data_IF_369768795066
#
_entry.id   IF_369768795066
#
_cell.length_a   1.000
_cell.length_b   1.000
_cell.length_c   1.000
_cell.angle_alpha   90.00
_cell.angle_beta   90.00
_cell.angle_gamma   90.00
#
_symmetry.space_group_name_H-M   'P 1'
#
loop_
_entity.id
_entity.type
_entity.pdbx_description
1 polymer ?
#
# COMPACT_ATOMS: atom_id res chain seq x y z
N UNK A 1 4.16 -10.75 -6.95
CA UNK A 1 4.20 -10.90 -8.10
C UNK A 1 4.32 -9.65 -8.88
N UNK A 2 4.88 -9.12 -9.74
CA UNK A 2 4.82 -7.91 -10.54
C UNK A 2 3.93 -8.13 -11.65
N UNK A 3 3.25 -7.69 -12.12
CA UNK A 3 2.61 -7.90 -13.57
C UNK A 3 2.73 -6.34 -14.02
N UNK A 4 3.01 -5.87 -15.28
CA UNK A 4 3.28 -4.78 -15.82
C UNK A 4 1.88 -4.85 -16.89
N UNK A 5 0.75 -4.05 -16.61
CA UNK A 5 -0.14 -3.23 -17.53
C UNK A 5 0.58 -2.63 -18.50
N UNK A 6 0.09 -3.05 -19.94
CA UNK A 6 0.19 -2.17 -20.74
C UNK A 6 0.15 -0.74 -20.44
N UNK A 7 0.96 0.28 -20.30
CA UNK A 7 0.92 2.05 -19.82
C UNK A 7 1.61 2.25 -18.88
N UNK A 8 2.83 2.61 -19.13
CA UNK A 8 3.86 3.50 -17.78
C UNK A 8 4.02 3.64 -16.43
N UNK A 9 3.80 1.73 -16.07
CA UNK A 9 3.43 1.52 -14.18
C UNK A 9 3.65 -0.04 -14.47
N UNK A 10 3.52 -0.33 -12.64
CA UNK A 10 3.08 -1.78 -11.97
C UNK A 10 2.13 -1.61 -10.99
N UNK A 11 1.72 -2.72 -10.94
CA UNK A 11 0.85 -2.69 -9.77
C UNK A 11 1.68 -3.00 -8.55
N UNK A 12 1.95 -2.28 -7.51
CA UNK A 12 1.78 -2.78 -5.94
C UNK A 12 1.00 -3.74 -5.67
N UNK A 13 0.96 -4.62 -4.66
CA UNK A 13 -0.29 -5.66 -4.21
C UNK A 13 0.41 -6.21 -3.42
N UNK A 14 -0.43 -5.70 -2.28
CA UNK A 14 -0.49 -6.38 -0.74
C UNK A 14 -1.55 -7.60 -0.34
N UNK A 15 -1.48 -8.08 0.46
CA UNK A 15 -2.66 -9.14 0.54
C UNK A 15 -2.64 -9.81 1.83
N UNK A 16 -3.89 -9.70 2.26
CA UNK A 16 -3.93 -10.30 3.99
C UNK A 16 -5.02 -11.02 4.17
N UNK A 17 -4.78 -12.17 4.73
CA UNK A 17 -5.59 -13.50 5.29
C UNK A 17 -6.07 -12.48 6.96
N UNK A 18 -7.56 -13.31 7.42
CA UNK A 18 -7.81 -12.91 8.84
C UNK A 18 -6.82 -13.24 9.71
N UNK A 19 -6.89 -12.75 10.84
CA UNK A 19 -5.76 -13.49 11.99
C UNK A 19 -6.66 -14.57 12.25
N UNK A 20 -6.32 -15.32 13.73
CA UNK A 20 -6.73 -16.08 14.46
C UNK A 20 -7.82 -15.69 15.09
N UNK A 21 -8.30 -14.60 15.01
CA UNK A 21 -10.28 -13.98 15.65
C UNK A 21 -11.36 -14.51 14.69
N UNK A 22 -10.46 -15.07 13.67
CA UNK A 22 -11.71 -15.08 12.13
C UNK A 22 -11.98 -13.63 11.67
N UNK A 23 -11.50 -12.42 12.69
CA UNK A 23 -12.13 -11.11 12.03
C UNK A 23 -11.84 -11.19 10.54
N UNK A 24 -12.70 -10.10 10.04
CA UNK A 24 -12.25 -9.80 8.42
C UNK A 24 -10.89 -8.81 8.42
N UNK A 25 -9.96 -8.25 7.33
CA UNK A 25 -9.22 -8.08 7.23
C UNK A 25 -9.82 -6.12 7.02
N UNK A 26 -9.49 -5.45 7.63
CA UNK A 26 -9.71 -3.90 7.67
C UNK A 26 -9.65 -3.54 5.79
N UNK A 27 -10.62 -2.01 5.74
CA UNK A 27 -10.63 -1.30 4.96
C UNK A 27 -10.14 -0.03 4.88
N UNK A 28 -10.22 0.55 5.88
CA UNK A 28 -10.53 1.73 6.54
C UNK A 28 -9.24 2.82 6.08
N UNK A 29 -9.63 3.64 5.71
CA UNK A 29 -8.85 4.58 5.26
C UNK A 29 -9.19 6.19 5.98
N UNK A 30 -8.35 6.60 6.84
CA UNK A 30 -9.26 8.00 7.49
C UNK A 30 -9.73 9.11 6.83
N UNK A 31 -10.17 10.00 6.78
CA UNK A 31 -9.91 11.56 6.27
C UNK A 31 -8.72 11.88 6.38
N UNK A 32 -8.13 12.71 5.08
CA UNK A 32 -6.62 12.77 5.07
C UNK A 32 -6.47 14.64 5.92
N UNK A 33 -7.16 14.32 7.07
CA UNK A 33 -6.68 15.35 8.07
C UNK A 33 -5.48 15.38 8.89
N UNK A 34 -4.48 16.29 8.96
CA UNK A 34 -2.80 16.27 9.55
C UNK A 34 -2.91 16.10 11.20
N UNK A 35 -2.38 15.46 11.51
CA UNK A 35 -2.70 15.64 13.24
C UNK A 35 -3.53 14.28 13.42
N UNK A 36 -4.60 13.56 13.02
CA UNK A 36 -5.52 13.52 13.76
C UNK A 36 -5.70 11.89 14.11
N UNK A 37 -4.69 11.22 14.08
CA UNK A 37 -4.02 10.73 15.30
C UNK A 37 -4.53 8.74 14.89
N UNK A 38 -5.65 8.76 13.66
CA UNK A 38 -6.36 7.63 13.52
C UNK A 38 -5.39 7.24 12.61
N UNK A 39 -5.55 5.73 12.73
CA UNK A 39 -4.22 4.55 11.83
C UNK A 39 -5.37 4.20 10.28
N UNK A 40 -4.72 4.13 8.93
CA UNK A 40 -5.36 3.47 8.50
C UNK A 40 -5.68 1.89 8.66
N UNK A 41 -6.35 1.18 7.92
CA UNK A 41 -5.71 -0.62 8.23
C UNK A 41 -5.18 -1.18 7.53
N UNK A 42 -4.20 -0.43 6.77
CA UNK A 42 -3.07 -0.50 5.73
C UNK A 42 -2.52 0.31 6.33
N UNK A 43 -1.38 -0.11 7.22
CA UNK A 43 0.06 0.70 7.37
C UNK A 43 1.30 -0.01 6.70
N UNK A 44 1.99 1.21 5.52
CA UNK A 44 2.97 0.94 4.64
C UNK A 44 3.59 2.29 4.72
N UNK A 45 4.84 2.14 4.70
CA UNK A 45 6.15 2.39 4.47
C UNK A 45 7.03 2.48 3.38
N UNK A 46 7.78 3.18 3.37
CA UNK A 46 9.29 3.41 2.55
C UNK A 46 9.96 3.76 3.04
N UNK A 47 11.57 3.32 2.53
CA UNK A 47 13.01 3.50 3.25
C UNK A 47 13.47 4.52 2.24
N UNK A 48 12.96 4.85 1.47
CA UNK A 48 13.38 6.09 0.29
C UNK A 48 12.04 7.04 -0.14
N UNK A 49 11.91 7.93 -0.57
CA UNK A 49 11.11 8.75 -1.03
C UNK A 49 10.62 7.93 -2.12
N UNK A 50 8.89 8.25 -2.21
CA UNK A 50 8.36 7.47 -3.54
C UNK A 50 8.13 9.03 -4.89
N UNK A 51 8.54 9.20 -5.71
CA UNK A 51 7.48 10.65 -6.27
C UNK A 51 8.65 11.38 -6.00
N UNK A 52 8.13 12.61 -5.99
CA UNK A 52 8.75 13.94 -4.87
C UNK A 52 9.14 13.93 -3.43
N UNK A 53 8.44 12.60 -2.97
CA UNK A 53 8.67 12.40 -1.66
C UNK A 53 7.91 13.68 -0.34
N UNK A 54 7.00 14.18 -1.05
CA UNK A 54 5.94 15.31 -0.45
C UNK A 54 4.90 14.34 0.80
N UNK A 55 5.04 15.26 1.80
CA UNK A 55 4.25 15.31 3.19
C UNK A 55 2.80 15.20 2.80
N UNK A 56 2.68 16.21 1.98
CA UNK A 56 0.99 16.04 1.69
C UNK A 56 0.45 14.91 2.01
N UNK A 57 -1.15 14.41 2.99
CA UNK A 57 -1.61 13.28 2.86
C UNK A 57 -2.93 13.23 1.74
N UNK A 58 -2.52 12.11 1.49
CA UNK A 58 -3.40 11.77 -0.17
C UNK A 58 -3.20 12.56 -1.45
N UNK A 59 -2.02 13.37 -1.29
CA UNK A 59 -1.45 13.83 -2.56
C UNK A 59 -1.26 13.17 -4.11
N UNK A 60 -2.78 12.90 -4.30
CA UNK A 60 -2.97 12.42 -5.34
C UNK A 60 -3.25 13.13 -7.16
N UNK A 61 -2.86 14.25 -6.43
CA UNK A 61 -2.68 15.42 -7.95
C UNK A 61 -1.80 14.74 -9.08
N UNK A 62 -1.74 15.29 -10.14
CA UNK A 62 -0.70 14.68 -11.43
C UNK A 62 0.64 15.83 -10.96
N UNK A 63 1.44 15.00 -11.33
CA UNK A 63 3.06 15.38 -11.19
C UNK A 63 2.57 17.08 -12.03
N UNK A 64 1.96 17.23 -12.93
CA UNK A 64 2.04 18.18 -13.84
C UNK A 64 1.65 19.59 -12.56
N UNK A 65 0.53 19.75 -11.63
CA UNK A 65 0.72 20.50 -10.84
C UNK A 65 1.13 20.45 -9.32
N UNK A 66 1.97 19.49 -9.50
CA UNK A 66 3.88 19.34 -8.05
C UNK A 66 2.96 18.60 -7.26
N UNK A 67 1.86 17.76 -7.82
CA UNK A 67 1.54 16.44 -6.85
C UNK A 67 1.91 15.35 -7.11
N UNK A 68 1.90 14.57 -6.15
CA UNK A 68 2.85 12.82 -5.75
C UNK A 68 3.02 13.04 -4.85
N UNK A 69 4.14 12.09 -4.45
CA UNK A 69 5.01 11.91 -3.71
C UNK A 69 4.54 10.70 -1.99
N UNK A 70 5.60 10.18 -1.73
CA UNK A 70 5.27 9.42 -0.30
C UNK A 70 6.49 9.88 0.72
N UNK A 71 6.70 10.16 1.84
CA UNK A 71 7.75 10.58 2.50
C UNK A 71 8.71 9.08 3.02
N UNK A 72 9.75 9.15 3.18
CA UNK A 72 10.58 8.16 3.20
C UNK A 72 10.43 8.02 4.71
N UNK A 73 10.84 6.50 5.10
CA UNK A 73 11.16 6.38 6.65
C UNK A 73 12.03 5.65 7.01
N UNK A 74 13.29 5.62 7.36
CA UNK A 74 13.98 4.56 7.80
C UNK A 74 14.90 4.69 9.21
N UNK A 75 14.43 4.16 9.91
CA UNK A 75 14.25 3.03 10.05
C UNK A 75 12.29 3.19 10.14
N UNK A 76 11.76 1.65 9.85
CA UNK A 76 9.90 1.71 9.51
C UNK A 76 9.90 2.31 10.59
N UNK A 77 8.72 3.39 11.60
CA UNK A 77 7.94 3.26 12.68
C UNK A 77 6.92 3.71 12.52
N UNK A 78 5.65 2.92 13.32
CA UNK A 78 4.32 3.24 13.30
C UNK A 78 3.62 4.14 14.74
N UNK A 79 5.20 4.50 15.26
CA UNK A 79 4.40 5.49 16.00
C UNK A 79 3.34 6.69 15.96
N UNK A 80 2.52 6.98 17.04
CA UNK A 80 1.32 7.84 16.36
C UNK A 80 1.95 9.22 15.93
N UNK A 81 3.02 10.02 16.23
CA UNK A 81 2.68 11.48 15.39
C UNK A 81 3.91 10.85 13.85
N UNK A 82 3.82 9.12 13.67
CA UNK A 82 3.74 8.98 12.04
C UNK A 82 2.62 8.62 11.33
N UNK A 83 1.45 8.76 12.25
CA UNK A 83 0.10 8.46 11.05
C UNK A 83 -0.14 9.27 9.90
N UNK A 84 0.14 10.47 9.67
CA UNK A 84 -0.12 11.18 8.62
C UNK A 84 0.91 10.24 7.33
N UNK A 85 1.99 10.15 7.43
CA UNK A 85 2.48 9.54 6.51
C UNK A 85 2.01 7.72 6.09
N UNK A 86 1.40 7.46 7.19
CA UNK A 86 0.54 5.92 6.95
C UNK A 86 -0.26 6.11 6.45
N UNK A 87 -1.33 7.41 6.69
CA UNK A 87 -2.30 7.75 5.66
C UNK A 87 -2.39 7.91 4.37
N UNK A 88 -1.48 9.00 4.66
CA UNK A 88 -1.11 9.30 3.04
C UNK A 88 -0.61 7.93 2.05
N UNK A 89 0.30 7.13 2.45
CA UNK A 89 0.84 6.08 1.69
C UNK A 89 -0.37 4.74 1.08
N UNK A 90 -1.16 4.84 2.52
CA UNK A 90 -2.16 3.97 2.04
C UNK A 90 -3.22 4.45 1.52
N UNK A 91 -3.76 5.49 1.65
CA UNK A 91 -5.15 6.48 0.79
C UNK A 91 -4.69 5.85 -0.75
N UNK A 92 -3.77 5.34 -1.20
CA UNK A 92 -3.24 5.45 -3.20
C UNK A 92 -3.60 4.27 -3.19
N UNK A 93 -3.84 3.12 -2.10
CA UNK A 93 -4.36 1.85 -2.41
C UNK A 93 -6.09 1.52 -2.68
N UNK A 94 -6.24 1.06 -3.41
CA UNK A 94 -7.92 0.03 -3.28
C UNK A 94 -7.79 -0.86 -2.64
N UNK A 95 -8.52 -1.38 -1.77
CA UNK A 95 -8.78 -2.49 -1.58
C UNK A 95 -10.01 -3.62 -2.38
N UNK A 96 -9.44 -4.62 -2.61
CA UNK A 96 -10.60 -5.21 -3.43
C UNK A 96 -10.66 -6.77 -2.85
N UNK A 97 -12.48 -7.30 -3.25
CA UNK A 97 -12.20 -8.60 -2.76
C UNK A 97 -11.30 -9.82 -3.30
N UNK A 98 -11.10 -10.04 -2.94
CA UNK A 98 -10.73 -12.00 -3.61
C UNK A 98 -11.10 -12.16 -4.76
N UNK A 99 -12.58 -11.83 -4.89
CA UNK A 99 -13.41 -12.16 -6.32
C UNK A 99 -13.70 -11.10 -7.44
N UNK A 100 -12.37 -10.18 -7.06
CA UNK A 100 -12.55 -8.80 -8.13
C UNK A 100 -10.93 -8.28 -7.83
N UNK A 101 -10.07 -9.10 -8.04
CA UNK A 101 -8.39 -8.76 -7.70
C UNK A 101 -8.26 -8.06 -8.59
N UNK A 102 -6.93 -7.42 -8.26
CA UNK A 102 -6.19 -6.34 -9.52
C UNK A 102 -5.10 -6.74 -10.28
N UNK A 103 -4.87 -8.09 -10.06
CA UNK A 103 -3.76 -9.33 -10.34
C UNK A 103 -4.13 -10.42 -11.53
N UNK A 104 -3.40 -10.66 -12.49
CA UNK A 104 -3.67 -11.73 -13.35
C UNK A 104 -3.15 -12.98 -12.89
N UNK A 105 -3.68 -14.08 -13.17
CA UNK A 105 -3.49 -15.54 -13.06
C UNK A 105 -2.48 -16.18 -14.08
N UNK A 106 -1.74 -16.98 -14.29
CA UNK A 106 -1.32 -17.50 -15.30
C UNK A 106 -1.85 -17.63 -16.81
N UNK A 107 -3.54 -18.30 -16.87
CA UNK A 107 -3.90 -18.15 -17.60
C UNK A 107 -4.78 -16.86 -17.84
N UNK A 108 -4.53 -15.63 -17.46
CA UNK A 108 -4.50 -14.72 -17.86
C UNK A 108 -6.22 -14.27 -17.08
N UNK A 109 -6.47 -14.92 -16.13
CA UNK A 109 -7.85 -14.81 -15.59
C UNK A 109 -7.78 -14.05 -14.25
N UNK A 110 -8.44 -13.00 -13.75
CA UNK A 110 -8.46 -12.37 -12.51
C UNK A 110 -7.99 -13.50 -11.42
N UNK A 111 -7.15 -13.18 -10.67
CA UNK A 111 -6.50 -14.44 -9.87
C UNK A 111 -6.11 -13.66 -8.72
N UNK A 112 -5.97 -13.85 -7.31
CA UNK A 112 -5.23 -13.24 -6.16
C UNK A 112 -3.91 -14.17 -6.51
N UNK A 113 -3.16 -13.27 -5.80
CA UNK A 113 -1.39 -13.93 -5.87
C UNK A 113 -1.49 -15.21 -4.58
N UNK A 114 -2.03 -15.03 -3.60
CA UNK A 114 -2.22 -15.86 -2.48
C UNK A 114 -3.12 -17.18 -2.90
N UNK A 115 -3.31 -18.24 -3.11
CA UNK A 115 -3.84 -19.45 -2.69
C UNK A 115 -5.47 -18.99 -2.35
N UNK A 116 -5.91 -19.12 -2.24
CA UNK A 116 -7.31 -19.62 -1.41
C UNK A 116 -7.75 -18.13 -0.50
N UNK A 117 -6.82 -17.27 -0.81
CA UNK A 117 -7.35 -15.86 -0.39
C UNK A 117 -9.42 -15.98 0.20
N UNK A 118 -9.72 -16.44 1.50
CA UNK A 118 -11.04 -16.41 2.03
C UNK A 118 -11.58 -15.16 1.55
N UNK A 119 -12.76 -15.51 1.69
CA UNK A 119 -13.90 -14.33 1.51
C UNK A 119 -13.62 -12.66 2.24
N UNK A 120 -12.88 -12.91 3.48
CA UNK A 120 -12.78 -12.07 4.37
C UNK A 120 -11.39 -11.60 4.49
N UNK A 121 -10.71 -12.09 3.65
CA UNK A 121 -9.27 -11.71 3.15
C UNK A 121 -9.72 -10.73 2.42
N UNK A 122 -8.04 -9.80 2.46
CA UNK A 122 -8.46 -8.43 1.10
C UNK A 122 -6.98 -8.63 0.04
N UNK A 123 -7.07 -7.76 -0.77
CA UNK A 123 -5.91 -7.76 -1.45
C UNK A 123 -5.88 -6.26 -1.60
N UNK A 124 -4.64 -5.44 -1.68
CA UNK A 124 -4.74 -3.54 -1.48
C UNK A 124 -3.85 -3.74 -3.06
N UNK A 125 -4.59 -2.46 -3.51
CA UNK A 125 -3.58 -2.35 -5.11
C UNK A 125 -3.60 -0.77 -5.45
N UNK A 126 -2.19 -0.88 -5.62
CA UNK A 126 -1.58 0.66 -6.02
C UNK A 126 -1.29 0.56 -7.41
N UNK A 127 -1.76 1.10 -8.66
CA UNK A 127 -0.66 1.53 -9.61
C UNK A 127 0.34 2.11 -9.27
N UNK A 128 2.03 1.88 -9.38
CA UNK A 128 2.60 2.40 -9.52
C UNK A 128 2.60 3.43 -10.56
N UNK A 129 2.95 5.08 -10.61
CA UNK A 129 2.81 5.77 -11.61
C UNK A 129 3.75 6.87 -11.27
N UNK A 130 4.10 7.76 -11.66
CA UNK A 130 4.96 8.88 -11.81
C UNK A 130 4.53 9.61 -10.40
N UNK A 131 3.76 9.31 -9.59
CA UNK A 131 3.39 10.05 -8.79
C UNK A 131 4.20 9.39 -7.45
N UNK A 132 4.06 8.27 -7.93
CA UNK A 132 4.83 7.48 -6.41
C UNK A 132 5.99 6.73 -6.93
N UNK A 133 6.99 6.80 -7.85
CA UNK A 133 7.45 5.80 -8.61
C UNK A 133 9.30 5.77 -7.30
N UNK A 134 9.90 4.57 -7.51
CA UNK A 134 10.93 4.27 -6.67
C UNK A 134 12.32 4.99 -7.41
N UNK A 135 13.00 5.69 -6.75
CA UNK A 135 14.08 5.99 -6.45
C UNK A 135 15.46 5.23 -7.06
N UNK A 136 16.14 5.31 -8.20
CA UNK A 136 16.88 4.69 -8.33
C UNK A 136 17.95 3.81 -7.16
N UNK A 137 18.21 2.28 -7.27
CA UNK A 137 18.05 1.48 -5.94
C UNK A 137 17.44 0.43 -5.49
N UNK A 138 17.49 0.33 -4.07
CA UNK A 138 16.69 -0.51 -3.38
C UNK A 138 15.88 0.29 -2.72
N UNK A 139 14.60 0.05 -2.23
CA UNK A 139 13.43 0.48 -1.36
C UNK A 139 12.66 -0.44 -0.59
N UNK A 140 13.00 -0.26 0.77
CA UNK A 140 12.27 -1.52 0.94
C UNK A 140 11.41 -0.97 1.66
N UNK A 141 10.27 -1.62 1.65
CA UNK A 141 8.51 -1.32 1.47
C UNK A 141 8.19 -2.37 2.92
N UNK A 142 7.77 -1.65 4.71
CA UNK A 142 7.53 -2.29 5.62
C UNK A 142 5.99 -2.06 5.33
N UNK A 143 5.33 -3.00 5.72
CA UNK A 143 3.99 -2.97 6.20
C UNK A 143 3.27 -4.45 7.03
N UNK A 144 2.23 -3.81 7.42
CA UNK A 144 1.32 -4.59 8.57
C UNK A 144 -0.20 -3.94 8.22
N UNK A 145 -1.25 -4.96 8.64
CA UNK A 145 -2.53 -4.71 8.35
C UNK A 145 -3.37 -4.96 9.45
N UNK A 146 -4.01 -4.20 9.68
CA UNK A 146 -4.90 -4.61 10.94
C UNK A 146 -6.85 -4.81 10.49
N UNK A 147 -7.37 -5.91 11.06
CA UNK A 147 -8.83 -6.36 10.98
C UNK A 147 -9.55 -5.12 11.75
N UNK A 148 -10.94 -5.78 11.62
CA UNK A 148 -12.00 -4.93 11.71
C UNK A 148 -12.42 -4.57 13.03
N UNK A 149 -11.57 -5.33 13.70
CA UNK A 149 -11.42 -5.78 15.17
C UNK A 149 -9.93 -4.71 15.59
N UNK A 150 -9.74 -4.06 15.05
CA UNK A 150 -8.65 -2.99 15.08
C UNK A 150 -7.10 -4.14 15.47
N UNK A 151 -7.19 -5.44 15.53
CA UNK A 151 -5.50 -6.28 15.51
C UNK A 151 -4.74 -5.65 14.61
N UNK A 152 -3.71 -5.46 14.75
CA UNK A 152 -2.63 -5.28 13.56
C UNK A 152 -2.02 -6.30 12.79
N UNK A 153 -1.72 -7.19 12.39
CA UNK A 153 -0.77 -8.45 11.80
C UNK A 153 0.83 -8.00 12.05
N UNK A 154 1.43 -9.12 12.20
CA UNK A 154 2.97 -9.10 12.09
C UNK A 154 3.25 -7.69 10.97
N UNK A 155 4.39 -7.42 10.99
CA UNK A 155 5.08 -6.54 9.52
C UNK A 155 5.58 -7.44 8.82
N UNK A 156 5.89 -7.51 7.71
CA UNK A 156 6.38 -8.07 6.32
C UNK A 156 7.23 -6.82 5.56
N UNK A 157 8.58 -7.56 4.51
CA UNK A 157 9.04 -6.35 4.25
C UNK A 157 9.50 -6.85 2.62
N UNK A 158 9.09 -6.04 1.99
CA UNK A 158 9.66 -6.37 0.30
C UNK A 158 10.73 -5.18 0.15
N UNK A 159 12.15 -5.76 -1.03
CA UNK A 159 12.74 -4.90 -1.52
C UNK A 159 12.53 -4.69 -3.14
N UNK A 160 11.85 -3.35 -3.14
CA UNK A 160 12.04 -3.18 -4.75
C UNK A 160 13.17 -2.64 -4.98
N UNK A 161 13.66 -3.32 -6.09
CA UNK A 161 15.13 -2.46 -6.98
C UNK A 161 14.83 -1.90 -8.26
N UNK A 162 15.04 -0.60 -8.04
CA UNK A 162 14.96 0.01 -9.68
C UNK A 162 16.56 0.09 -9.91
N UNK A 163 16.49 -0.23 -10.89
CA UNK A 163 18.01 -0.26 -11.92
C UNK A 163 17.84 1.07 -12.97
N UNK A 164 18.72 2.00 -12.81
CA UNK A 164 18.95 2.94 -14.05
C UNK A 164 18.47 3.06 -15.56
#
# INVERSE_FOLDING_TARGET
MFVVGSGTGFYLVLEARPGSNGAAVGTFVPSPTPGAGVYPSLQILASQNLGNGSTTICDKQPVSQGGGGVPAMHPPDFALDKVDALVDFACRFDAKLPSEPCTLGPDGLDATITPNLPSNGRQFCVVVTKNIEFAVGDTVLTARVADTSGRTGPTFEIVVRRIP
#
